data_IF_882877368711
#
_entry.id   IF_882877368711
#
_cell.length_a   1.000
_cell.length_b   1.000
_cell.length_c   1.000
_cell.angle_alpha   90.00
_cell.angle_beta   90.00
_cell.angle_gamma   90.00
#
_symmetry.space_group_name_H-M   'P 1'
#
loop_
_entity.id
_entity.type
_entity.pdbx_description
1 polymer ?
#
# COMPACT_ATOMS: atom_id res chain seq x y z
N UNK A 1 1.47 51.54 5.00
CA UNK A 1 2.24 50.31 4.60
C UNK A 1 0.94 49.15 5.65
N UNK A 2 0.31 48.76 4.16
CA UNK A 2 -0.83 47.56 4.54
C UNK A 2 0.38 46.49 4.46
N UNK A 3 0.80 45.62 5.70
CA UNK A 3 0.73 44.36 5.84
C UNK A 3 -0.07 43.14 5.29
N UNK A 4 -0.30 42.60 4.52
CA UNK A 4 -1.11 41.37 3.48
C UNK A 4 -0.62 40.61 4.68
N UNK A 5 -1.68 39.55 5.28
CA UNK A 5 -1.19 38.39 6.05
C UNK A 5 -0.66 37.20 4.62
N UNK A 6 0.44 36.51 5.61
CA UNK A 6 0.99 35.80 5.05
C UNK A 6 -0.06 34.29 5.41
N UNK A 7 -0.87 34.12 4.71
CA UNK A 7 -1.64 32.46 4.19
C UNK A 7 -0.57 31.53 5.10
N UNK A 8 -1.78 31.30 6.16
CA UNK A 8 -0.72 30.03 6.70
C UNK A 8 -1.10 28.70 6.10
N UNK A 9 -0.03 28.42 5.02
CA UNK A 9 -0.31 27.02 4.41
C UNK A 9 -0.06 25.63 4.99
N UNK A 10 -0.26 25.57 5.86
CA UNK A 10 0.11 24.46 6.60
C UNK A 10 -0.83 22.88 7.48
N UNK A 11 -2.13 23.00 6.78
CA UNK A 11 -2.76 22.07 7.22
C UNK A 11 -3.48 21.36 5.77
N UNK A 12 -3.17 20.17 5.96
CA UNK A 12 -3.98 19.48 4.57
C UNK A 12 -5.40 19.90 4.36
N UNK A 13 -5.67 19.81 2.95
CA UNK A 13 -6.92 19.75 2.57
C UNK A 13 -7.74 18.69 2.90
N UNK A 14 -8.68 18.62 3.96
CA UNK A 14 -9.74 17.84 4.33
C UNK A 14 -10.55 17.72 3.33
N UNK A 15 -10.89 16.60 2.59
CA UNK A 15 -11.17 16.35 1.32
C UNK A 15 -12.48 14.80 1.65
N UNK A 16 -13.31 14.93 0.77
CA UNK A 16 -13.95 13.75 0.55
C UNK A 16 -13.46 12.80 -0.42
N UNK A 17 -13.78 11.25 -0.18
CA UNK A 17 -13.36 10.29 -0.89
C UNK A 17 -13.75 10.87 -2.42
N UNK A 18 -15.10 11.70 -3.13
CA UNK A 18 -15.13 11.90 -4.22
C UNK A 18 -13.98 12.78 -4.79
N UNK A 19 -14.24 13.90 -4.02
CA UNK A 19 -13.28 14.77 -4.25
C UNK A 19 -11.60 14.17 -4.73
N UNK A 20 -11.28 13.53 -3.93
CA UNK A 20 -9.83 12.82 -3.66
C UNK A 20 -9.01 11.63 -5.38
N UNK A 21 -10.44 11.15 -5.44
CA UNK A 21 -10.85 10.33 -6.55
C UNK A 21 -10.78 11.23 -8.07
N UNK A 22 -11.61 12.07 -7.86
CA UNK A 22 -11.66 13.49 -9.27
C UNK A 22 -9.83 14.38 -9.14
N UNK A 23 -9.47 14.08 -7.91
CA UNK A 23 -7.91 15.14 -8.29
C UNK A 23 -6.80 13.87 -8.80
N UNK A 24 -7.34 12.92 -8.09
CA UNK A 24 -6.28 11.63 -8.58
C UNK A 24 -6.30 11.50 -10.37
N UNK A 25 -7.91 11.44 -11.22
CA UNK A 25 -8.15 11.57 -12.46
C UNK A 25 -7.55 12.75 -12.88
N UNK A 26 -7.30 14.15 -12.41
CA UNK A 26 -7.27 14.73 -13.26
C UNK A 26 -5.63 15.25 -13.45
N UNK A 27 -4.78 13.92 -13.13
CA UNK A 27 -3.29 14.34 -13.08
C UNK A 27 -2.93 13.21 -14.42
N UNK A 28 -2.44 14.31 -15.11
CA UNK A 28 -2.06 13.78 -16.61
C UNK A 28 -1.29 12.39 -16.57
N UNK A 29 -1.37 11.08 -17.15
CA UNK A 29 -0.74 10.02 -17.56
C UNK A 29 0.61 10.42 -17.44
N UNK A 30 1.72 11.33 -18.57
CA UNK A 30 2.48 11.30 -18.67
C UNK A 30 3.81 11.78 -16.98
N UNK A 31 2.50 12.14 -16.10
CA UNK A 31 3.43 12.95 -14.96
C UNK A 31 2.66 12.02 -13.93
N UNK A 32 2.22 10.87 -13.92
CA UNK A 32 2.18 10.14 -13.21
C UNK A 32 4.08 9.81 -11.88
N UNK A 33 4.07 9.87 -10.97
CA UNK A 33 5.33 9.79 -10.66
C UNK A 33 5.26 9.43 -9.06
N UNK A 34 6.13 9.21 -8.65
CA UNK A 34 5.89 8.81 -7.45
C UNK A 34 5.83 10.52 -6.36
N UNK A 35 6.84 10.92 -6.67
CA UNK A 35 6.32 12.45 -5.64
C UNK A 35 5.35 12.93 -5.90
N UNK A 36 5.18 13.14 -6.89
CA UNK A 36 3.41 13.82 -7.55
C UNK A 36 2.43 13.32 -7.00
N UNK A 37 2.32 12.17 -6.62
CA UNK A 37 1.13 11.35 -6.05
C UNK A 37 1.52 11.61 -4.61
N UNK A 38 2.93 11.21 -4.24
CA UNK A 38 2.80 11.71 -2.85
C UNK A 38 2.65 13.08 -2.79
N UNK A 39 2.94 14.19 -2.88
CA UNK A 39 2.68 15.71 -2.99
C UNK A 39 1.14 15.56 -2.73
N UNK A 40 0.29 15.19 -4.17
CA UNK A 40 -0.82 14.83 -3.89
C UNK A 40 -1.73 14.39 -2.54
N UNK A 41 -1.65 13.39 -2.16
CA UNK A 41 -1.64 12.54 -0.96
C UNK A 41 -0.97 13.44 0.43
N UNK A 42 -0.51 14.29 0.40
CA UNK A 42 0.23 14.80 1.22
C UNK A 42 -0.57 16.60 1.55
N UNK A 43 -0.54 16.81 0.36
CA UNK A 43 -1.88 18.29 0.00
C UNK A 43 -3.24 17.77 0.58
N UNK A 44 -4.07 16.45 0.68
CA UNK A 44 -5.39 16.23 0.32
C UNK A 44 -5.24 15.12 1.45
N UNK A 45 -5.81 15.38 2.60
CA UNK A 45 -5.88 14.20 3.85
C UNK A 45 -7.52 13.44 3.93
N UNK A 46 -7.47 12.47 3.33
CA UNK A 46 -9.29 12.12 3.63
C UNK A 46 -9.51 12.17 5.05
N UNK A 47 -10.86 12.30 5.33
CA UNK A 47 -11.28 13.04 6.81
C UNK A 47 -11.80 11.19 7.44
N UNK A 48 -11.56 11.10 8.35
CA UNK A 48 -11.73 9.55 8.89
C UNK A 48 -13.04 8.83 8.52
N UNK A 49 -13.97 10.02 8.09
CA UNK A 49 -15.45 9.59 8.53
C UNK A 49 -15.88 9.48 6.96
N UNK A 50 -14.84 10.22 6.25
CA UNK A 50 -15.51 9.50 4.65
C UNK A 50 -14.60 8.03 4.32
N UNK A 51 -14.01 7.70 4.93
CA UNK A 51 -13.44 6.03 5.03
C UNK A 51 -14.65 5.14 5.84
N UNK A 52 -15.70 5.56 6.62
CA UNK A 52 -16.40 4.61 7.55
C UNK A 52 -16.95 3.25 6.08
N UNK A 53 -17.80 4.22 4.87
CA UNK A 53 -18.16 2.97 4.24
C UNK A 53 -17.40 1.92 3.35
N UNK A 54 -16.05 1.98 3.97
CA UNK A 54 -14.76 1.61 3.18
C UNK A 54 -14.37 0.85 3.90
N UNK A 55 -14.78 0.34 5.22
CA UNK A 55 -13.77 -0.09 6.41
C UNK A 55 -14.65 -1.54 6.99
N UNK A 56 -14.05 -2.08 6.16
CA UNK A 56 -14.97 -3.27 6.61
C UNK A 56 -14.06 -4.67 7.18
N UNK A 57 -14.22 -4.96 8.15
CA UNK A 57 -13.09 -6.02 9.52
C UNK A 57 -13.32 -7.47 9.21
N UNK A 58 -12.24 -7.97 9.59
CA UNK A 58 -12.55 -9.73 9.68
C UNK A 58 -11.61 -10.17 10.88
N UNK A 59 -11.68 -10.87 11.55
CA UNK A 59 -11.02 -11.42 12.21
C UNK A 59 -9.77 -12.34 11.92
N UNK A 60 -10.52 -12.79 11.01
CA UNK A 60 -9.08 -13.84 10.47
C UNK A 60 -7.67 -13.58 10.19
N UNK A 61 -8.02 -12.61 9.25
CA UNK A 61 -7.12 -11.81 8.10
C UNK A 61 -7.52 -10.47 7.82
N UNK A 62 -6.58 -9.47 7.62
CA UNK A 62 -6.48 -7.87 7.05
C UNK A 62 -7.57 -8.53 5.77
N UNK A 63 -8.31 -7.32 5.81
CA UNK A 63 -9.14 -7.09 4.49
C UNK A 63 -8.34 -5.72 3.77
N UNK A 64 -8.92 -6.53 2.46
CA UNK A 64 -9.14 -5.68 1.14
C UNK A 64 -10.18 -4.17 0.63
N UNK A 65 -10.78 -3.67 0.91
CA UNK A 65 -11.66 -2.99 0.63
C UNK A 65 -11.54 -1.96 -0.33
N UNK A 66 -12.02 -1.91 -1.63
CA UNK A 66 -12.15 -0.97 -2.65
C UNK A 66 -12.63 0.19 -2.89
N UNK A 67 -12.08 0.77 -3.19
CA UNK A 67 -12.44 2.78 -3.30
C UNK A 67 -12.82 2.87 -4.46
N UNK A 68 -12.19 2.77 -5.43
CA UNK A 68 -11.88 2.56 -7.03
C UNK A 68 -10.89 2.26 -7.58
N UNK A 69 -11.28 1.81 -8.80
CA UNK A 69 -10.06 1.23 -9.70
C UNK A 69 -10.58 1.43 -11.02
N UNK A 70 -9.70 2.39 -11.48
CA UNK A 70 -9.45 2.27 -13.27
C UNK A 70 -8.23 2.04 -13.79
N UNK A 71 -7.63 2.09 -15.37
CA UNK A 71 -6.94 1.88 -15.88
C UNK A 71 -5.63 2.42 -14.88
N UNK A 72 -5.56 3.38 -14.43
CA UNK A 72 -4.00 3.98 -13.96
C UNK A 72 -4.23 4.03 -12.52
N UNK A 73 -5.32 4.29 -11.90
CA UNK A 73 -5.29 3.87 -10.46
C UNK A 73 -5.97 2.78 -9.45
N UNK A 74 -5.69 2.27 -8.33
CA UNK A 74 -6.67 1.69 -7.45
C UNK A 74 -6.45 2.31 -6.16
N UNK A 75 -7.35 2.28 -5.41
CA UNK A 75 -7.77 3.55 -4.29
C UNK A 75 -8.15 2.57 -3.43
N UNK A 76 -7.81 1.83 -2.32
CA UNK A 76 -8.43 0.66 -1.17
C UNK A 76 -7.97 1.39 0.39
N UNK A 77 -8.90 1.06 1.28
CA UNK A 77 -8.48 1.08 2.85
C UNK A 77 -8.20 -0.59 2.63
N UNK A 78 -7.39 -0.65 3.86
CA UNK A 78 -6.88 -1.73 4.46
C UNK A 78 -6.95 -1.37 5.87
N UNK A 79 -7.78 -2.80 6.31
CA UNK A 79 -8.32 -3.06 7.98
C UNK A 79 -7.72 -4.21 8.89
N UNK A 80 -6.65 -3.53 9.50
CA UNK A 80 -6.54 -4.84 10.11
C UNK A 80 -6.65 -4.66 11.91
N UNK A 81 -6.75 -5.95 11.97
CA UNK A 81 -6.84 -6.33 13.65
C UNK A 81 -5.52 -6.68 13.75
N UNK A 82 -5.28 -6.79 15.70
CA UNK A 82 -4.07 -6.86 16.03
C UNK A 82 -3.74 -8.14 15.78
N UNK A 83 -2.22 -8.17 15.56
CA UNK A 83 -1.61 -9.40 14.99
C UNK A 83 -1.90 -9.71 13.96
N UNK A 84 -2.38 -9.05 12.80
CA UNK A 84 -2.59 -8.85 11.13
C UNK A 84 -1.39 -8.61 10.65
N UNK A 85 -0.67 -9.29 9.41
CA UNK A 85 -0.01 -9.13 8.97
C UNK A 85 -0.66 -9.72 7.06
N UNK A 86 0.65 -8.88 6.89
CA UNK A 86 1.30 -9.50 5.34
C UNK A 86 1.87 -10.86 4.54
N UNK A 87 1.76 -11.12 4.07
CA UNK A 87 2.97 -11.93 3.76
C UNK A 87 4.35 -11.20 3.08
N UNK A 88 5.08 -11.80 3.13
CA UNK A 88 6.17 -10.71 2.38
C UNK A 88 5.86 -11.02 1.11
N UNK A 89 6.02 -9.41 0.33
CA UNK A 89 5.99 -9.76 -0.97
C UNK A 89 6.43 -8.57 -1.67
N UNK A 90 6.37 -8.45 -2.79
CA UNK A 90 6.41 -7.58 -4.10
C UNK A 90 5.07 -6.65 -4.61
N UNK A 91 5.24 -5.38 -5.59
CA UNK A 91 4.54 -4.99 -5.87
C UNK A 91 4.18 -5.34 -7.51
N UNK A 92 4.39 -6.21 -7.89
CA UNK A 92 4.36 -6.13 -9.32
C UNK A 92 4.58 -5.33 -10.36
N UNK A 93 5.70 -4.68 -9.72
CA UNK A 93 6.45 -3.64 -10.82
C UNK A 93 5.74 -2.24 -10.94
N UNK A 94 4.53 -2.30 -9.66
CA UNK A 94 3.62 -0.71 -9.68
C UNK A 94 4.43 0.06 -8.69
N UNK A 95 3.44 1.22 -8.46
CA UNK A 95 4.47 2.12 -7.39
C UNK A 95 3.09 2.47 -6.34
N UNK A 96 3.36 2.28 -5.66
CA UNK A 96 2.35 2.21 -4.58
C UNK A 96 3.03 3.08 -3.24
N UNK A 97 1.49 3.81 -2.91
CA UNK A 97 1.52 5.10 -1.57
C UNK A 97 0.88 4.23 -0.47
N UNK A 98 1.08 4.46 0.77
CA UNK A 98 0.44 4.35 2.07
C UNK A 98 0.52 5.26 2.83
N UNK A 99 -0.53 5.82 3.49
CA UNK A 99 -0.64 6.28 4.42
C UNK A 99 -1.55 5.49 5.63
N UNK A 100 -1.34 5.95 6.68
CA UNK A 100 -2.41 5.34 7.93
C UNK A 100 -3.55 6.74 8.60
N UNK A 101 -4.92 6.28 7.85
CA UNK A 101 -5.47 6.90 8.91
C UNK A 101 -6.18 6.71 10.17
N UNK A 102 -6.23 5.88 10.66
CA UNK A 102 -6.41 5.54 12.47
C UNK A 102 -5.29 4.17 12.75
N UNK A 103 -5.04 4.44 13.93
CA UNK A 103 -3.77 3.56 14.52
C UNK A 103 -2.42 3.28 14.00
N UNK A 104 -1.79 2.57 14.12
CA UNK A 104 -0.76 2.28 14.00
C UNK A 104 0.09 0.59 13.22
N UNK A 105 0.48 0.98 11.75
CA UNK A 105 1.44 -0.33 11.40
C UNK A 105 2.89 -0.39 11.20
N UNK A 106 3.39 -1.52 11.31
CA UNK A 106 4.85 -1.67 11.22
C UNK A 106 5.21 -2.51 10.09
N UNK A 107 6.01 -1.47 9.08
CA UNK A 107 6.30 -1.70 7.95
C UNK A 107 8.12 -2.09 7.38
N UNK A 108 8.16 -3.67 7.54
CA UNK A 108 9.26 -4.31 7.49
C UNK A 108 10.11 -4.43 5.92
N UNK A 109 11.23 -3.79 5.49
CA UNK A 109 11.51 -3.45 4.60
C UNK A 109 12.80 -4.92 3.95
N UNK A 110 12.57 -5.26 3.06
CA UNK A 110 13.46 -6.87 2.98
C UNK A 110 14.24 -6.31 1.63
N UNK A 111 16.10 -6.82 1.37
CA UNK A 111 16.40 -7.08 0.29
C UNK A 111 16.46 -8.30 0.05
N UNK A 112 16.35 -8.69 -1.21
CA UNK A 112 16.55 -10.03 -1.77
C UNK A 112 18.50 -10.20 -1.89
N UNK A 113 18.61 -10.80 -1.45
CA UNK A 113 19.77 -11.39 -1.30
C UNK A 113 20.53 -12.48 -1.78
N UNK A 114 19.69 -13.61 -2.29
CA UNK A 114 20.05 -14.79 -2.90
C UNK A 114 18.50 -15.91 -3.64
N UNK A 115 18.56 -16.20 -4.66
CA UNK A 115 17.88 -17.26 -5.59
C UNK A 115 18.61 -18.17 -5.97
N UNK A 116 18.34 -19.18 -5.86
CA UNK A 116 18.62 -20.27 -7.33
C UNK A 116 17.97 -20.44 -8.37
N UNK A 117 16.86 -20.02 -8.52
CA UNK A 117 16.33 -19.79 -9.67
C UNK A 117 17.62 -19.25 -10.82
N UNK A 118 17.58 -19.89 -11.89
CA UNK A 118 18.12 -19.01 -13.00
C UNK A 118 18.06 -17.77 -13.60
N UNK A 119 16.35 -18.43 -13.66
CA UNK A 119 16.25 -16.93 -14.47
C UNK A 119 16.03 -15.35 -13.25
N UNK A 120 16.38 -15.92 -11.92
CA UNK A 120 16.36 -14.74 -10.96
C UNK A 120 17.71 -14.17 -10.55
N UNK A 121 18.52 -14.49 -11.01
CA UNK A 121 19.83 -14.34 -11.05
C UNK A 121 20.16 -12.92 -11.19
N UNK A 122 19.54 -12.23 -12.14
CA UNK A 122 20.10 -10.77 -12.49
C UNK A 122 18.65 -10.38 -12.66
N UNK A 123 17.46 -10.11 -12.07
CA UNK A 123 16.05 -9.74 -12.04
C UNK A 123 15.82 -9.24 -11.00
N UNK A 124 15.34 -7.61 -11.44
CA UNK A 124 15.16 -6.37 -10.39
C UNK A 124 13.54 -6.85 -9.85
N UNK A 125 12.57 -7.67 -11.24
CA UNK A 125 11.57 -8.30 -10.96
C UNK A 125 11.40 -9.61 -10.98
N UNK A 126 11.64 -10.50 -9.56
CA UNK A 126 11.91 -11.91 -9.10
C UNK A 126 10.19 -12.35 -9.44
N UNK A 127 10.50 -13.16 -10.49
CA UNK A 127 8.98 -14.46 -10.88
C UNK A 127 9.91 -15.69 -10.45
N UNK A 128 9.59 -15.88 -9.30
CA UNK A 128 9.57 -16.85 -8.85
C UNK A 128 8.95 -18.44 -9.22
N UNK A 129 8.72 -18.16 -10.36
CA UNK A 129 7.81 -19.25 -11.29
C UNK A 129 8.39 -21.06 -10.88
N UNK A 130 9.36 -20.79 -11.20
CA UNK A 130 10.56 -21.76 -11.78
C UNK A 130 10.81 -22.99 -10.54
N UNK A 131 10.08 -22.33 -9.31
CA UNK A 131 10.74 -23.44 -8.29
C UNK A 131 11.69 -23.43 -7.57
N UNK A 132 12.16 -21.66 -7.26
CA UNK A 132 13.38 -22.07 -6.35
C UNK A 132 13.43 -22.35 -4.89
N UNK A 133 14.60 -23.36 -4.33
CA UNK A 133 14.29 -24.34 -3.22
C UNK A 133 15.21 -23.21 -1.98
N UNK A 134 15.76 -22.45 -2.68
CA UNK A 134 16.76 -21.39 -1.78
C UNK A 134 16.50 -20.31 -2.03
N UNK A 135 15.84 -19.40 -0.77
CA UNK A 135 15.30 -17.94 -0.86
C UNK A 135 16.32 -17.07 0.04
N UNK A 136 16.64 -16.04 0.03
CA UNK A 136 16.96 -15.68 1.17
C UNK A 136 16.67 -14.19 0.73
N UNK A 137 16.23 -13.37 1.98
CA UNK A 137 15.78 -12.19 1.96
C UNK A 137 16.17 -11.25 3.12
N UNK A 138 17.11 -10.10 3.09
CA UNK A 138 17.85 -9.89 4.54
C UNK A 138 16.20 -8.67 5.16
N UNK A 139 16.29 -8.68 6.13
CA UNK A 139 15.59 -7.63 6.84
C UNK A 139 16.49 -6.42 6.96
N UNK A 140 16.19 -5.37 6.17
CA UNK A 140 17.14 -4.02 6.37
C UNK A 140 16.70 -2.88 7.28
N UNK A 141 15.13 -2.75 7.41
CA UNK A 141 14.44 -2.00 8.22
C UNK A 141 13.45 -2.07 8.29
N UNK A 142 12.63 -1.39 9.52
CA UNK A 142 11.49 -1.26 9.94
C UNK A 142 11.03 -0.12 10.36
N UNK A 143 9.90 0.19 9.87
CA UNK A 143 9.13 1.21 9.47
C UNK A 143 7.77 1.70 10.75
N UNK A 144 7.73 2.61 11.44
CA UNK A 144 6.65 2.55 12.17
C UNK A 144 5.89 3.46 11.71
N UNK A 145 4.81 3.41 11.12
CA UNK A 145 3.49 3.82 10.34
C UNK A 145 2.21 4.05 11.13
N UNK A 146 2.14 5.17 11.82
CA UNK A 146 1.14 5.64 12.57
C UNK A 146 0.26 7.02 11.55
N UNK A 147 -0.54 7.36 12.37
CA UNK A 147 -2.05 8.09 12.00
C UNK A 147 -1.06 9.76 12.23
N UNK A 148 -1.00 10.55 11.29
CA UNK A 148 -0.63 11.92 10.54
C UNK A 148 1.04 11.58 10.54
N UNK A 149 2.16 10.42 10.43
CA UNK A 149 3.54 10.29 10.81
C UNK A 149 3.87 10.35 9.26
N UNK A 150 2.93 10.35 8.50
CA UNK A 150 3.70 10.84 6.82
C UNK A 150 3.09 9.21 5.92
N UNK A 151 4.13 9.05 4.98
CA UNK A 151 3.47 8.78 3.87
C UNK A 151 4.42 7.08 3.96
N UNK A 152 4.55 6.28 3.55
CA UNK A 152 5.37 5.13 2.73
C UNK A 152 5.03 4.84 1.51
N UNK A 153 6.04 5.19 0.61
CA UNK A 153 5.73 4.81 -0.64
C UNK A 153 6.61 3.52 -1.03
N UNK A 154 6.34 2.46 -1.91
CA UNK A 154 6.74 1.36 -2.63
C UNK A 154 7.42 2.03 -3.85
N UNK A 155 8.65 1.33 -4.30
CA UNK A 155 9.16 1.55 -5.75
C UNK A 155 8.92 0.17 -6.77
N UNK A 156 9.01 0.41 -8.27
CA UNK A 156 8.21 -0.32 -8.98
C UNK A 156 8.94 -1.78 -8.54
N UNK A 157 10.43 -1.64 -8.76
CA UNK A 157 11.32 -2.64 -8.78
C UNK A 157 12.12 -2.74 -7.60
N UNK A 158 11.93 -1.96 -6.42
CA UNK A 158 12.73 -2.68 -5.34
C UNK A 158 12.62 -3.05 -4.07
N UNK A 159 10.85 -2.52 -3.81
CA UNK A 159 10.55 -2.79 -2.69
C UNK A 159 10.02 -4.31 -2.21
N UNK A 160 10.52 -4.96 -1.53
CA UNK A 160 10.05 -6.15 -0.71
C UNK A 160 9.51 -5.60 0.64
N UNK A 161 8.54 -5.95 0.77
CA UNK A 161 8.08 -5.43 1.88
C UNK A 161 6.85 -6.30 3.06
N UNK A 162 6.66 -6.13 4.02
CA UNK A 162 5.53 -7.06 5.14
C UNK A 162 4.89 -5.99 5.87
N UNK A 163 4.06 -5.72 5.75
CA UNK A 163 3.10 -4.91 6.90
C UNK A 163 2.43 -5.56 7.89
N UNK A 164 2.69 -5.15 8.87
CA UNK A 164 2.16 -6.02 10.17
C UNK A 164 1.41 -4.70 11.49
N UNK A 165 0.07 -5.11 12.01
CA UNK A 165 -0.27 -4.26 13.40
C UNK A 165 0.14 -5.02 14.18
N UNK A 166 1.16 -4.87 14.53
CA UNK A 166 1.71 -5.25 15.92
C UNK A 166 1.22 -4.60 16.76
N UNK A 167 -0.07 -4.18 17.08
CA UNK A 167 -0.21 -2.77 18.13
C UNK A 167 -1.52 -3.66 18.55
N UNK A 168 -1.77 -3.14 20.06
CA UNK A 168 -3.54 -3.52 20.36
C UNK A 168 -4.94 -3.28 19.56
N UNK A 169 -4.83 -2.17 19.06
CA UNK A 169 -6.44 -1.71 18.34
C UNK A 169 -6.09 -1.65 16.79
N UNK A 170 -6.95 -1.68 16.34
CA UNK A 170 -7.45 -1.64 15.42
C UNK A 170 -6.71 -0.66 14.14
N UNK A 171 -6.41 -0.81 12.66
CA UNK A 171 -5.64 -0.19 12.25
C UNK A 171 -6.24 0.15 10.91
N UNK A 172 -6.52 1.26 9.90
CA UNK A 172 -7.25 1.74 9.10
C UNK A 172 -5.72 2.63 8.18
N UNK A 173 -5.32 1.78 7.13
CA UNK A 173 -4.49 2.40 6.18
C UNK A 173 -5.29 2.50 4.92
N UNK A 174 -5.09 3.46 4.19
CA UNK A 174 -5.44 4.42 2.71
C UNK A 174 -3.77 3.83 2.04
N UNK A 175 -4.32 2.96 0.99
CA UNK A 175 -3.36 2.97 -0.31
C UNK A 175 -4.07 3.26 -1.50
N UNK A 176 -2.96 3.53 -2.19
CA UNK A 176 -2.84 4.00 -4.11
C UNK A 176 -1.82 3.08 -4.54
N UNK A 177 -2.44 2.85 -5.64
CA UNK A 177 -1.66 1.93 -6.12
C UNK A 177 -1.18 2.42 -8.21
N UNK A 178 -0.61 2.69 -8.40
CA UNK A 178 -0.13 2.59 -10.18
C UNK A 178 0.95 2.21 -10.61
N UNK A 179 0.14 1.44 -11.69
CA UNK A 179 -1.52 1.09 -12.20
C UNK A 179 -1.96 -0.14 -11.24
N UNK A 180 -2.91 -0.45 -11.26
CA UNK A 180 -3.60 -1.77 -10.66
C UNK A 180 -3.16 -3.35 -10.58
N UNK A 181 -2.82 -3.92 -9.96
CA UNK A 181 -2.63 -5.86 -10.51
C UNK A 181 -3.53 -6.46 -9.44
N UNK A 182 -3.79 -7.31 -10.22
CA UNK A 182 -4.21 -8.42 -9.44
C UNK A 182 -3.56 -9.68 -9.00
N UNK A 183 -1.81 -9.90 -8.74
CA UNK A 183 -1.25 -10.44 -8.19
C UNK A 183 -0.05 -10.14 -7.61
N UNK A 184 0.46 -10.76 -6.81
CA UNK A 184 2.25 -10.16 -6.15
C UNK A 184 3.15 -11.62 -5.93
N UNK A 185 4.19 -11.21 -6.37
CA UNK A 185 5.10 -11.97 -5.59
C UNK A 185 5.05 -12.36 -4.49
N UNK A 186 4.59 -13.41 -3.54
CA UNK A 186 4.62 -13.59 -2.29
C UNK A 186 6.22 -14.64 -1.53
N UNK A 187 6.56 -14.28 -0.60
CA UNK A 187 7.94 -15.16 -0.37
C UNK A 187 7.24 -15.67 1.27
N UNK A 188 7.44 -17.18 1.58
CA UNK A 188 7.48 -17.52 2.20
C UNK A 188 8.94 -18.53 2.98
N UNK A 189 9.63 -17.65 3.39
CA UNK A 189 10.90 -18.29 3.92
C UNK A 189 11.21 -19.10 5.17
N UNK A 190 9.73 -19.94 5.74
CA UNK A 190 9.84 -20.91 6.28
C UNK A 190 9.95 -22.10 5.30
N UNK A 191 9.61 -22.04 4.35
CA UNK A 191 9.11 -23.47 3.10
C UNK A 191 10.07 -23.20 2.09
N UNK A 192 11.22 -22.28 2.36
CA UNK A 192 11.93 -21.51 1.07
C UNK A 192 11.39 -21.56 -0.10
N UNK A 193 10.33 -20.96 -0.31
CA UNK A 193 9.57 -20.91 -1.64
C UNK A 193 9.30 -19.38 -2.19
N UNK A 194 9.16 -18.81 -3.28
CA UNK A 194 7.93 -18.26 -3.59
C UNK A 194 6.86 -18.38 -4.53
N UNK A 195 6.21 -17.68 -4.11
CA UNK A 195 4.54 -18.32 -4.97
C UNK A 195 4.15 -16.80 -5.49
N UNK A 196 3.45 -17.10 -6.42
CA UNK A 196 1.93 -15.96 -7.41
C UNK A 196 1.00 -15.75 -5.92
N UNK A 197 0.58 -15.11 -5.47
CA UNK A 197 -0.06 -14.23 -4.88
C UNK A 197 -1.90 -13.69 -5.42
N UNK A 198 -2.63 -14.21 -6.05
CA UNK A 198 -3.25 -13.44 -6.06
C UNK A 198 -4.38 -12.67 -4.78
N UNK A 199 -4.29 -11.66 -5.66
CA UNK A 199 -5.14 -10.06 -4.64
C UNK A 199 -6.03 -10.13 -4.84
N UNK A 200 -7.08 -10.60 -3.34
CA UNK A 200 -8.85 -10.60 -3.94
C UNK A 200 -9.36 -9.00 -2.81
N UNK A 201 -10.44 -8.44 -3.32
CA UNK A 201 -11.03 -7.83 -2.16
C UNK A 201 -11.85 -8.21 -1.24
N UNK A 202 -11.96 -7.57 -0.18
CA UNK A 202 -13.32 -8.18 0.95
C UNK A 202 -14.79 -7.38 0.69
N UNK A 203 -14.35 -5.53 -0.04
CA UNK A 203 -15.27 -5.00 -0.21
C UNK A 203 -15.10 -4.23 -1.55
N UNK A 204 -16.20 -3.45 -2.27
CA UNK A 204 -15.86 -3.02 -3.29
C UNK A 204 -16.91 -1.78 -3.30
N UNK A 205 -16.53 -0.56 -3.45
CA UNK A 205 -17.48 1.04 -3.46
C UNK A 205 -18.28 0.61 -2.34
N UNK A 206 -18.16 0.14 -1.08
CA UNK A 206 -18.73 0.07 0.11
C UNK A 206 -19.19 -0.86 0.21
N UNK A 207 -19.21 -2.33 -0.60
CA UNK A 207 -20.46 -3.27 -0.63
C UNK A 207 -19.75 -4.27 -0.11
N UNK A 208 -19.73 -5.14 0.47
CA UNK A 208 -18.97 -6.57 1.13
C UNK A 208 -19.41 -7.31 -0.10
N UNK A 209 -18.22 -8.11 -0.58
CA UNK A 209 -18.26 -8.75 -1.27
C UNK A 209 -18.75 -10.44 -1.25
N UNK A 210 -20.10 -10.70 -1.09
CA UNK A 210 -20.29 -12.39 -1.51
C UNK A 210 -20.03 -13.22 -1.19
N UNK A 211 -19.28 -14.31 -0.89
CA UNK A 211 -18.12 -15.45 -1.02
C UNK A 211 -19.04 -16.74 -1.80
#
# INVERSE_FOLDING_TARGET
>A
MSTSPIADCTHPLRTSVADFIAGLRELERDLITKDKIAAYMAATTLRPEALHDFTWWRDSFYTRNLIYRDELFEVMTICWSPGQKTAIHTHNGQLGWMTVSQGEVLTHEYHHTRCNAPENQNVVNIDCLGGATEIQLDKIRTINCAEGTGMVTVDKLQTIHQIENAGTTGCISLHVYSKPFDSCIAFDLEHQRCYRRQLNYFSKEGHRLEK
#
